data_IF_966359994859
#
_entry.id   IF_966359994859
#
_cell.length_a   1.000
_cell.length_b   1.000
_cell.length_c   1.000
_cell.angle_alpha   90.00
_cell.angle_beta   90.00
_cell.angle_gamma   90.00
#
_symmetry.space_group_name_H-M   'P 1'
#
loop_
_entity.id
_entity.type
_entity.pdbx_description
1 polymer ?
#
# COMPACT_ATOMS: atom_id res chain seq x y z
N UNK A 1 57.17 37.15 -44.97
CA UNK A 1 56.06 38.32 -45.12
C UNK A 1 54.88 37.46 -44.37
N UNK A 2 53.94 38.18 -42.96
CA UNK A 2 53.45 37.13 -42.36
C UNK A 2 52.00 37.32 -42.51
N UNK A 3 51.38 36.08 -42.94
CA UNK A 3 50.04 35.64 -43.17
C UNK A 3 49.15 34.79 -41.85
N UNK A 4 49.90 34.89 -40.68
CA UNK A 4 49.39 34.18 -39.52
C UNK A 4 48.85 35.03 -38.78
N UNK A 5 48.70 36.28 -38.21
CA UNK A 5 48.45 36.99 -37.22
C UNK A 5 47.00 37.88 -37.54
N UNK A 6 46.08 37.94 -38.65
CA UNK A 6 45.18 38.41 -38.84
C UNK A 6 43.54 37.32 -38.37
N UNK A 7 43.89 36.27 -38.25
CA UNK A 7 42.60 35.26 -38.51
C UNK A 7 42.24 35.22 -36.70
N UNK A 8 43.28 35.30 -36.02
CA UNK A 8 43.03 34.99 -34.76
C UNK A 8 42.33 36.12 -33.66
N UNK A 9 42.42 37.56 -34.26
CA UNK A 9 41.74 38.52 -34.21
C UNK A 9 40.85 38.84 -33.65
N UNK A 10 39.85 38.53 -35.89
CA UNK A 10 38.55 38.58 -36.16
C UNK A 10 37.72 37.34 -35.54
N UNK A 11 38.06 35.96 -35.05
CA UNK A 11 37.78 35.42 -34.80
C UNK A 11 37.07 35.34 -33.02
N UNK A 12 38.26 36.14 -32.14
CA UNK A 12 38.00 36.74 -30.73
C UNK A 12 36.87 37.72 -31.01
N UNK A 13 37.33 38.77 -31.67
CA UNK A 13 35.58 39.54 -31.87
C UNK A 13 34.38 39.12 -32.43
N UNK A 14 35.08 38.48 -33.08
CA UNK A 14 33.06 37.63 -33.46
C UNK A 14 32.75 36.42 -32.13
N UNK A 15 33.67 36.26 -31.14
CA UNK A 15 33.42 35.57 -30.00
C UNK A 15 32.88 36.50 -28.81
N UNK A 16 33.74 37.73 -28.86
CA UNK A 16 33.43 38.91 -27.88
C UNK A 16 31.87 39.56 -28.38
N UNK A 17 31.37 39.66 -29.79
CA UNK A 17 30.03 39.97 -30.62
C UNK A 17 29.27 38.89 -29.70
N UNK A 18 29.68 37.91 -30.16
CA UNK A 18 28.56 36.85 -29.67
C UNK A 18 28.65 36.26 -28.36
N UNK A 19 29.04 36.67 -27.44
CA UNK A 19 29.12 37.12 -26.10
C UNK A 19 28.10 38.16 -25.33
N UNK A 20 28.17 39.24 -26.33
CA UNK A 20 26.82 39.97 -25.87
C UNK A 20 25.85 39.99 -26.50
N UNK A 21 25.44 38.42 -27.26
CA UNK A 21 23.96 38.51 -27.54
C UNK A 21 23.98 36.96 -26.93
N UNK A 22 24.71 36.51 -26.23
CA UNK A 22 24.44 35.32 -24.77
C UNK A 22 23.64 35.90 -23.16
N UNK A 23 23.03 36.91 -23.36
CA UNK A 23 22.09 37.34 -22.36
C UNK A 23 20.93 36.24 -22.95
N UNK A 24 20.32 35.31 -23.18
CA UNK A 24 19.35 34.32 -23.01
C UNK A 24 18.68 35.08 -21.58
N UNK A 25 18.14 36.01 -21.64
CA UNK A 25 17.59 35.94 -20.44
C UNK A 25 16.47 34.05 -20.54
N UNK A 26 17.14 34.10 -19.21
CA UNK A 26 16.42 32.67 -18.79
C UNK A 26 14.75 33.26 -18.42
N UNK A 27 13.61 32.99 -18.89
CA UNK A 27 12.47 33.51 -18.65
C UNK A 27 12.58 33.09 -17.00
N UNK A 28 12.30 34.39 -15.98
CA UNK A 28 11.72 34.43 -14.60
C UNK A 28 10.41 33.66 -14.96
N UNK A 29 10.64 32.38 -14.36
CA UNK A 29 9.45 31.91 -13.75
C UNK A 29 8.65 33.09 -13.23
N UNK A 30 7.56 34.25 -13.91
CA UNK A 30 7.50 34.93 -12.57
C UNK A 30 6.36 33.97 -12.04
N UNK A 31 6.19 33.87 -10.78
CA UNK A 31 5.18 33.33 -10.12
C UNK A 31 3.96 33.35 -10.60
N UNK A 32 2.94 32.67 -11.02
CA UNK A 32 1.84 32.70 -11.47
C UNK A 32 0.90 33.40 -10.42
N UNK A 33 0.35 34.69 -10.43
CA UNK A 33 0.13 34.78 -9.29
C UNK A 33 -0.96 34.26 -8.77
N UNK A 34 -1.29 33.43 -7.54
CA UNK A 34 -2.03 32.70 -6.80
C UNK A 34 -3.14 33.30 -6.59
N UNK A 35 -3.84 33.12 -7.53
CA UNK A 35 -5.31 33.55 -7.15
C UNK A 35 -6.18 32.91 -6.31
N UNK A 36 -6.40 34.01 -5.38
CA UNK A 36 -6.78 32.78 -4.44
C UNK A 36 -8.84 33.25 -4.74
N UNK A 37 -9.07 32.72 -5.07
CA UNK A 37 -10.35 32.32 -5.39
C UNK A 37 -11.34 32.01 -3.92
N UNK A 38 -12.49 32.46 -3.68
CA UNK A 38 -13.10 31.76 -2.61
C UNK A 38 -13.30 30.56 -3.31
N UNK A 39 -13.36 29.52 -1.88
CA UNK A 39 -13.75 27.77 -2.28
C UNK A 39 -15.21 27.54 -3.14
N UNK A 40 -14.72 26.65 -4.23
CA UNK A 40 -15.65 26.34 -5.33
C UNK A 40 -16.22 25.17 -4.77
N UNK A 41 -17.49 25.09 -4.34
CA UNK A 41 -18.62 23.86 -4.25
C UNK A 41 -18.27 23.20 -5.61
N UNK A 42 -17.94 21.65 -5.87
CA UNK A 42 -17.78 20.93 -6.89
C UNK A 42 -19.26 20.53 -7.56
N UNK A 43 -19.71 19.58 -5.62
CA UNK A 43 -20.97 18.91 -5.69
C UNK A 43 -22.17 19.47 -5.01
N UNK A 44 -23.79 19.48 -5.39
CA UNK A 44 -24.41 19.80 -4.34
C UNK A 44 -24.98 18.89 -4.40
N UNK A 45 -24.84 17.92 -3.43
CA UNK A 45 -25.25 15.83 -3.86
C UNK A 45 -26.80 16.14 -3.07
N UNK A 46 -27.08 16.97 -2.38
CA UNK A 46 -28.36 17.26 -1.49
C UNK A 46 -28.13 16.04 -0.49
N UNK A 47 -28.97 14.89 -0.20
CA UNK A 47 -29.01 13.64 0.34
C UNK A 47 -27.87 12.44 -0.41
N UNK A 48 -27.47 12.75 -0.95
CA UNK A 48 -26.34 12.28 -1.80
C UNK A 48 -25.29 11.85 -0.42
N UNK A 49 -24.53 10.70 -0.61
CA UNK A 49 -22.85 10.58 0.11
C UNK A 49 -22.09 10.52 -1.14
N UNK A 50 -22.15 11.19 -1.73
CA UNK A 50 -20.09 11.93 -2.67
C UNK A 50 -18.94 11.61 -1.23
N UNK A 51 -18.03 10.82 -2.32
CA UNK A 51 -16.33 10.26 -1.32
C UNK A 51 -15.94 9.90 -2.16
N UNK A 52 -14.51 10.08 -1.83
CA UNK A 52 -13.41 9.27 -2.24
C UNK A 52 -13.73 10.04 -3.67
N UNK A 53 -13.25 11.39 -3.34
CA UNK A 53 -12.98 12.39 -5.09
C UNK A 53 -11.36 12.60 -4.79
N UNK A 54 -11.08 11.85 -6.54
CA UNK A 54 -10.07 12.66 -7.00
C UNK A 54 -10.08 13.65 -8.38
N UNK A 55 -8.94 14.02 -8.80
CA UNK A 55 -8.56 15.30 -9.60
C UNK A 55 -7.54 15.06 -10.55
N UNK A 56 -6.97 15.34 -11.74
CA UNK A 56 -6.51 15.77 -12.56
C UNK A 56 -6.61 16.95 -13.25
N UNK A 57 -6.13 17.41 -13.89
CA UNK A 57 -5.63 18.56 -14.59
C UNK A 57 -5.14 18.21 -16.52
N UNK A 58 -6.30 19.07 -17.45
CA UNK A 58 -6.41 18.66 -18.83
C UNK A 58 -5.01 20.34 -19.28
N UNK A 59 -4.26 19.75 -20.50
CA UNK A 59 -3.15 20.53 -21.24
C UNK A 59 -3.97 22.08 -21.20
N UNK A 60 -5.24 22.63 -21.13
CA UNK A 60 -5.69 24.03 -20.55
C UNK A 60 -6.15 24.29 -19.46
N UNK A 61 -5.73 22.92 -18.77
CA UNK A 61 -5.76 23.67 -17.11
C UNK A 61 -7.47 23.52 -16.68
N UNK A 62 -8.40 22.89 -17.41
CA UNK A 62 -9.41 22.24 -16.88
C UNK A 62 -9.55 21.53 -15.98
N UNK A 63 -10.42 20.87 -14.96
CA UNK A 63 -10.29 20.17 -13.54
C UNK A 63 -10.73 19.28 -13.62
N UNK A 64 -10.64 18.07 -14.10
CA UNK A 64 -11.47 16.57 -14.12
C UNK A 64 -11.50 16.25 -12.84
N UNK A 65 -12.75 16.06 -12.52
CA UNK A 65 -13.08 14.91 -10.97
C UNK A 65 -13.95 13.97 -10.98
N UNK A 66 -13.52 13.09 -10.27
CA UNK A 66 -14.37 11.43 -10.28
C UNK A 66 -14.26 11.41 -8.76
N UNK A 67 -15.58 11.45 -8.41
CA UNK A 67 -15.71 10.52 -7.36
C UNK A 67 -17.08 9.23 -6.76
N UNK A 68 -17.07 9.25 -6.14
CA UNK A 68 -17.92 7.90 -5.83
C UNK A 68 -19.09 8.41 -5.13
N UNK A 69 -20.25 7.90 -5.97
CA UNK A 69 -21.65 8.27 -5.03
C UNK A 69 -22.52 6.95 -4.17
N UNK A 70 -22.45 7.55 -3.06
CA UNK A 70 -23.77 6.30 -1.95
C UNK A 70 -22.92 4.96 -2.14
N UNK A 71 -21.49 5.00 -2.13
CA UNK A 71 -20.39 3.78 -2.46
C UNK A 71 -21.25 3.18 -3.42
N UNK A 72 -22.04 3.60 -4.76
CA UNK A 72 -22.49 2.67 -5.66
C UNK A 72 -21.82 3.11 -7.32
N UNK A 73 -21.99 3.84 -7.66
CA UNK A 73 -21.61 4.25 -8.88
C UNK A 73 -20.25 5.27 -9.22
N UNK A 74 -19.59 5.18 -10.48
CA UNK A 74 -18.64 6.39 -10.22
C UNK A 74 -19.51 7.48 -11.12
N UNK A 75 -19.34 8.86 -10.56
CA UNK A 75 -19.72 9.70 -11.12
C UNK A 75 -18.27 10.77 -11.81
N UNK A 76 -18.30 11.67 -12.71
CA UNK A 76 -17.18 12.25 -13.21
C UNK A 76 -18.28 13.75 -13.62
N UNK A 77 -17.31 14.92 -13.25
CA UNK A 77 -17.49 16.26 -13.86
C UNK A 77 -16.19 17.08 -14.10
N UNK A 78 -16.39 18.48 -14.83
CA UNK A 78 -15.11 19.16 -15.23
C UNK A 78 -15.49 20.15 -15.24
N UNK A 79 -14.46 20.95 -14.91
CA UNK A 79 -14.18 22.50 -14.68
C UNK A 79 -13.32 22.66 -15.36
N UNK A 80 -13.56 24.71 -15.55
CA UNK A 80 -12.62 25.01 -16.72
C UNK A 80 -11.31 25.67 -15.07
N UNK A 81 -10.66 26.59 -15.28
CA UNK A 81 -9.42 26.72 -14.69
C UNK A 81 -10.09 27.74 -13.66
N UNK A 82 -11.22 28.56 -13.74
CA UNK A 82 -12.12 29.40 -13.62
C UNK A 82 -13.14 28.85 -12.31
N UNK A 83 -13.17 27.82 -12.45
CA UNK A 83 -14.14 27.35 -11.71
C UNK A 83 -15.77 27.13 -12.08
N UNK A 84 -16.37 27.65 -13.25
CA UNK A 84 -17.01 27.28 -14.29
C UNK A 84 -17.12 26.06 -14.43
N UNK A 85 -18.62 25.16 -14.53
CA UNK A 85 -18.33 23.97 -14.53
C UNK A 85 -18.81 23.81 -16.16
N UNK A 86 -18.19 23.13 -17.08
CA UNK A 86 -18.21 22.63 -18.33
C UNK A 86 -18.78 21.31 -18.90
N UNK A 87 -18.71 20.05 -18.23
CA UNK A 87 -19.12 19.39 -18.03
C UNK A 87 -20.23 18.94 -16.54
N UNK A 88 -21.32 18.58 -16.43
CA UNK A 88 -22.05 18.85 -15.22
C UNK A 88 -21.96 17.14 -14.74
N UNK A 89 -22.46 16.68 -13.25
CA UNK A 89 -22.27 15.67 -13.01
C UNK A 89 -22.73 14.57 -13.74
N UNK A 90 -21.70 13.69 -14.17
CA UNK A 90 -22.75 12.45 -15.30
C UNK A 90 -22.18 11.19 -14.98
N UNK A 91 -22.89 9.97 -14.72
CA UNK A 91 -22.52 8.62 -14.36
C UNK A 91 -21.39 7.80 -15.64
N UNK A 92 -20.69 7.86 -15.01
CA UNK A 92 -19.98 7.05 -16.00
C UNK A 92 -19.26 5.43 -15.61
N UNK A 93 -19.74 5.08 -14.91
CA UNK A 93 -20.00 3.80 -14.45
C UNK A 93 -21.07 2.72 -15.35
N UNK A 94 -20.72 1.68 -15.52
CA UNK A 94 -22.15 0.90 -16.39
C UNK A 94 -23.74 0.74 -15.21
N UNK A 95 -24.68 0.69 -16.37
CA UNK A 95 -25.46 0.34 -15.56
C UNK A 95 -25.55 -0.91 -14.74
N UNK A 96 -25.54 -0.85 -13.28
CA UNK A 96 -25.57 -2.47 -12.68
C UNK A 96 -25.85 -2.12 -11.09
N UNK A 97 -25.54 -3.00 -10.65
CA UNK A 97 -25.20 -3.67 -8.89
C UNK A 97 -23.87 -3.32 -8.47
N UNK A 98 -22.75 -1.66 -8.83
CA UNK A 98 -21.73 -1.25 -8.17
C UNK A 98 -21.64 -1.29 -6.78
N UNK A 99 -20.24 -1.43 -6.80
CA UNK A 99 -19.73 -0.87 -5.24
C UNK A 99 -18.47 0.10 -5.51
N UNK A 100 -18.36 1.37 -6.35
CA UNK A 100 -17.17 1.96 -6.60
C UNK A 100 -16.99 2.56 -5.43
N UNK A 101 -15.67 1.71 -5.06
CA UNK A 101 -14.59 2.53 -4.03
C UNK A 101 -13.22 2.66 -4.97
N UNK A 102 -12.36 3.85 -4.09
CA UNK A 102 -11.02 4.43 -4.59
C UNK A 102 -11.06 4.85 -6.20
N UNK A 103 -11.43 5.20 -6.38
CA UNK A 103 -11.26 5.76 -7.69
C UNK A 103 -9.95 6.34 -7.91
N UNK A 104 -9.23 6.57 -8.99
CA UNK A 104 -7.89 7.15 -9.57
C UNK A 104 -8.32 7.50 -10.81
N UNK A 105 -7.47 8.86 -10.91
CA UNK A 105 -7.39 9.49 -11.86
C UNK A 105 -6.29 9.81 -13.09
N UNK A 106 -5.65 10.07 -14.06
CA UNK A 106 -4.73 10.51 -14.77
C UNK A 106 -5.11 11.08 -16.26
N UNK A 107 -4.94 12.44 -16.51
CA UNK A 107 -5.38 12.94 -17.76
C UNK A 107 -3.94 12.83 -18.83
N UNK A 108 -3.71 12.02 -19.74
CA UNK A 108 -2.68 11.69 -20.65
C UNK A 108 -2.71 12.97 -21.82
N UNK A 109 -1.45 13.05 -22.18
CA UNK A 109 -0.79 13.88 -22.93
C UNK A 109 -2.24 14.44 -24.18
N UNK A 110 -3.49 13.67 -24.79
CA UNK A 110 -3.98 13.96 -25.60
C UNK A 110 -5.17 14.55 -25.11
N UNK A 111 -5.36 14.71 -23.65
CA UNK A 111 -6.52 15.22 -22.93
C UNK A 111 -7.68 14.40 -22.66
N UNK A 112 -7.21 12.48 -22.93
CA UNK A 112 -8.12 11.83 -22.65
C UNK A 112 -8.14 11.17 -21.16
N UNK A 113 -9.12 11.18 -20.19
CA UNK A 113 -9.21 11.05 -18.81
C UNK A 113 -9.11 9.77 -18.59
N UNK A 114 -7.93 8.97 -17.89
CA UNK A 114 -7.78 7.54 -17.77
C UNK A 114 -8.39 7.39 -15.90
N UNK A 115 -9.21 6.43 -16.11
CA UNK A 115 -9.55 6.22 -14.64
C UNK A 115 -10.03 4.84 -14.28
N UNK A 116 -9.32 4.53 -12.85
CA UNK A 116 -9.06 3.03 -12.66
C UNK A 116 -9.89 3.03 -11.26
N UNK A 117 -10.41 2.31 -10.56
CA UNK A 117 -11.56 1.79 -9.11
C UNK A 117 -11.68 0.52 -9.03
N UNK A 118 -12.02 0.23 -7.95
CA UNK A 118 -12.50 -1.12 -7.61
C UNK A 118 -13.84 -1.27 -7.39
N UNK A 119 -14.39 -2.08 -7.95
CA UNK A 119 -16.08 -2.57 -7.87
C UNK A 119 -16.24 -3.41 -6.40
N UNK A 120 -16.44 -2.98 -5.49
CA UNK A 120 -16.56 -4.49 -4.45
C UNK A 120 -18.23 -4.54 -4.12
N UNK A 121 -18.55 -4.89 -5.25
CA UNK A 121 -19.57 -6.01 -5.36
C UNK A 121 -19.68 -7.33 -5.83
N UNK A 122 -19.87 -8.05 -4.90
CA UNK A 122 -19.18 -9.56 -5.38
C UNK A 122 -17.83 -10.29 -5.28
N UNK A 123 -16.84 -10.46 -6.33
CA UNK A 123 -16.05 -10.40 -6.32
C UNK A 123 -15.23 -9.11 -6.87
N UNK A 124 -13.93 -8.72 -5.78
CA UNK A 124 -13.33 -7.38 -5.92
C UNK A 124 -12.93 -7.40 -7.40
N UNK A 125 -13.37 -6.11 -8.23
CA UNK A 125 -12.64 -6.05 -9.01
C UNK A 125 -11.85 -4.65 -9.62
N UNK A 126 -10.77 -4.77 -9.84
CA UNK A 126 -10.28 -3.69 -10.41
C UNK A 126 -10.63 -3.09 -11.73
N UNK A 127 -11.34 -2.34 -12.22
CA UNK A 127 -11.34 -1.86 -13.42
C UNK A 127 -10.57 -0.88 -13.88
N UNK A 128 -10.32 -0.53 -15.13
CA UNK A 128 -10.35 0.60 -16.16
C UNK A 128 -11.37 0.76 -16.96
N UNK A 129 -10.95 2.55 -17.07
CA UNK A 129 -12.16 2.96 -17.82
C UNK A 129 -11.48 4.33 -18.70
N UNK A 130 -11.88 4.76 -19.83
CA UNK A 130 -11.39 5.88 -20.38
C UNK A 130 -12.37 7.30 -21.27
N UNK A 131 -12.16 8.22 -21.02
CA UNK A 131 -13.37 9.26 -21.41
C UNK A 131 -12.67 10.19 -22.19
N UNK A 132 -13.09 10.89 -23.13
CA UNK A 132 -12.72 11.92 -24.24
C UNK A 132 -13.85 12.67 -24.03
N UNK A 133 -13.30 13.68 -22.97
CA UNK A 133 -14.66 15.05 -22.84
C UNK A 133 -14.53 15.98 -23.76
N UNK A 134 -13.62 15.61 -25.10
CA UNK A 134 -13.51 16.75 -25.94
C UNK A 134 -14.86 16.69 -27.07
N UNK A 135 -15.29 14.97 -26.77
CA UNK A 135 -16.59 14.44 -27.21
C UNK A 135 -17.79 15.28 -27.15
N UNK A 136 -18.02 15.90 -25.93
CA UNK A 136 -19.01 16.70 -25.41
C UNK A 136 -19.39 18.19 -25.87
N UNK A 137 -19.94 19.03 -25.81
CA UNK A 137 -20.29 20.46 -26.41
C UNK A 137 -19.65 21.14 -25.08
N UNK A 138 -19.63 20.82 -24.12
CA UNK A 138 -19.03 21.72 -22.63
C UNK A 138 -19.85 22.61 -22.61
N UNK A 139 -20.97 22.36 -22.26
CA UNK A 139 -21.89 23.88 -22.30
C UNK A 139 -22.44 24.01 -20.75
N UNK A 140 -22.00 23.02 -20.23
CA UNK A 140 -21.64 23.36 -18.57
C UNK A 140 -23.17 22.14 -18.09
N UNK A 141 -23.65 21.45 -19.41
CA UNK A 141 -24.64 20.28 -19.08
C UNK A 141 -24.02 19.61 -18.34
N UNK A 142 -24.98 17.76 -17.49
CA UNK A 142 -24.63 16.42 -18.23
C UNK A 142 -24.46 15.90 -19.13
N UNK A 143 -23.00 15.54 -19.65
CA UNK A 143 -22.69 15.05 -20.69
C UNK A 143 -23.26 13.54 -21.00
N UNK A 144 -23.19 12.76 -21.90
CA UNK A 144 -24.22 11.42 -22.28
C UNK A 144 -22.76 10.60 -22.11
N UNK A 145 -22.78 9.66 -21.04
CA UNK A 145 -21.58 8.50 -20.94
C UNK A 145 -21.10 7.86 -22.21
N UNK A 146 -22.04 7.22 -22.81
CA UNK A 146 -21.52 6.74 -24.14
C UNK A 146 -21.15 7.07 -25.60
N UNK A 147 -21.39 8.84 -25.15
CA UNK A 147 -20.71 9.20 -26.03
C UNK A 147 -19.09 10.05 -25.60
N UNK A 148 -19.36 10.35 -24.18
CA UNK A 148 -17.71 10.46 -23.52
C UNK A 148 -16.72 9.72 -23.34
N UNK A 149 -17.21 8.16 -23.01
CA UNK A 149 -16.50 6.63 -22.89
C UNK A 149 -15.56 6.68 -24.09
N UNK A 150 -15.01 6.20 -24.23
CA UNK A 150 -14.01 5.45 -25.50
C UNK A 150 -13.47 4.22 -24.84
N UNK A 151 -13.49 4.16 -23.76
CA UNK A 151 -13.22 2.71 -22.97
C UNK A 151 -13.99 2.48 -22.08
N UNK A 152 -14.53 1.40 -22.96
CA UNK A 152 -15.75 0.88 -21.06
C UNK A 152 -14.93 0.17 -20.39
N UNK A 153 -16.05 0.14 -19.05
CA UNK A 153 -15.59 -0.74 -18.07
C UNK A 153 -14.82 -2.00 -18.13
N UNK A 154 -13.19 -1.58 -18.28
CA UNK A 154 -12.87 -2.82 -18.37
C UNK A 154 -12.25 -3.83 -17.23
N UNK A 155 -12.17 -5.20 -17.19
CA UNK A 155 -11.66 -6.07 -15.84
C UNK A 155 -10.33 -5.67 -16.04
N UNK A 156 -9.38 -4.79 -15.28
CA UNK A 156 -8.40 -5.35 -14.97
C UNK A 156 -7.70 -6.34 -14.83
N UNK A 157 -8.67 -7.03 -13.15
CA UNK A 157 -8.31 -8.33 -12.32
C UNK A 157 -9.70 -8.40 -11.45
N UNK A 158 -9.80 -9.75 -11.85
CA UNK A 158 -11.08 -10.31 -10.59
C UNK A 158 -10.58 -12.00 -10.24
N UNK A 159 -10.66 -11.61 -8.83
CA UNK A 159 -10.68 -13.05 -8.65
C UNK A 159 -11.16 -13.52 -7.02
N UNK A 160 -11.60 -14.36 -6.37
CA UNK A 160 -11.94 -15.05 -5.53
C UNK A 160 -11.43 -14.33 -3.89
N UNK A 161 -10.14 -12.99 -4.12
CA UNK A 161 -9.89 -12.72 -2.53
C UNK A 161 -10.21 -11.21 -2.93
N UNK A 162 -10.07 -9.99 -2.07
CA UNK A 162 -10.02 -8.59 -2.18
C UNK A 162 -9.02 -8.78 -2.94
N UNK A 163 -9.52 -7.39 -3.48
CA UNK A 163 -8.55 -6.26 -4.26
C UNK A 163 -8.83 -4.88 -3.94
N UNK A 164 -8.05 -4.10 -3.78
CA UNK A 164 -8.14 -2.52 -3.88
C UNK A 164 -7.17 -1.62 -3.74
N UNK A 165 -7.42 -0.53 -4.06
CA UNK A 165 -7.02 0.69 -3.94
C UNK A 165 -5.93 0.79 -5.33
N UNK A 166 -6.52 0.88 -6.38
CA UNK A 166 -6.07 1.26 -7.22
C UNK A 166 -5.16 2.24 -7.93
N UNK A 167 -4.01 2.62 -7.99
CA UNK A 167 -3.69 3.63 -8.48
C UNK A 167 -2.73 3.75 -10.04
N UNK A 168 -3.59 4.59 -10.63
CA UNK A 168 -2.68 4.87 -12.30
C UNK A 168 -2.00 6.30 -12.87
N UNK A 169 -0.50 5.70 -13.55
CA UNK A 169 -0.48 7.28 -14.12
C UNK A 169 -0.13 6.31 -15.85
N UNK A 170 0.23 7.39 -16.61
CA UNK A 170 0.76 7.27 -17.98
C UNK A 170 1.95 7.52 -18.61
N UNK A 171 2.14 6.65 -19.33
CA UNK A 171 3.57 6.84 -20.44
C UNK A 171 3.76 7.95 -21.29
N UNK A 172 4.59 8.18 -22.08
CA UNK A 172 4.77 9.07 -23.20
C UNK A 172 4.10 8.23 -24.46
N UNK A 173 3.37 6.81 -24.31
CA UNK A 173 2.61 6.97 -25.23
C UNK A 173 1.09 7.22 -24.96
N UNK A 174 0.67 7.25 -23.80
CA UNK A 174 -0.83 6.94 -23.39
C UNK A 174 -1.14 5.69 -23.09
N UNK A 175 -0.03 4.80 -22.30
CA UNK A 175 -0.74 3.53 -22.05
C UNK A 175 -0.55 3.50 -20.60
N UNK A 176 -2.12 3.28 -20.27
CA UNK A 176 -2.03 3.40 -18.63
C UNK A 176 -0.96 2.05 -17.63
N UNK A 177 -0.32 2.29 -16.54
CA UNK A 177 0.21 1.94 -15.38
C UNK A 177 -0.77 1.45 -14.30
N UNK A 178 -1.16 0.54 -13.95
CA UNK A 178 -2.29 0.45 -12.87
C UNK A 178 -1.50 -0.34 -12.02
N UNK A 179 -1.56 0.26 -10.74
CA UNK A 179 -0.98 -0.64 -9.39
C UNK A 179 -2.08 -0.80 -8.41
N UNK A 180 -2.06 -1.66 -7.68
CA UNK A 180 -3.28 -2.15 -6.36
C UNK A 180 -2.42 -3.47 -5.09
N UNK A 181 -3.58 -3.19 -4.70
CA UNK A 181 -3.35 -4.28 -3.55
C UNK A 181 -4.07 -5.69 -3.73
N UNK A 182 -3.71 -6.47 -3.66
CA UNK A 182 -4.51 -7.72 -3.87
C UNK A 182 -4.14 -8.89 -2.69
N UNK A 183 -5.24 -9.43 -2.24
CA UNK A 183 -4.98 -10.80 -1.29
C UNK A 183 -5.05 -12.22 -2.02
N UNK A 184 -5.15 -12.09 -3.24
CA UNK A 184 -5.43 -12.99 -3.73
C UNK A 184 -3.03 -13.86 -4.43
N UNK A 185 -3.28 -15.12 -3.70
CA UNK A 185 -1.84 -15.46 -4.60
C UNK A 185 -2.30 -17.08 -4.40
N UNK A 186 -1.89 -17.65 -5.94
CA UNK A 186 -2.32 -19.22 -6.17
C UNK A 186 -1.61 -20.08 -5.09
N UNK A 187 -0.63 -19.99 -4.57
CA UNK A 187 -0.06 -20.81 -3.61
C UNK A 187 -0.35 -20.71 -2.43
N UNK A 188 -0.91 -19.80 -2.37
CA UNK A 188 -1.11 -19.30 -0.07
C UNK A 188 0.00 -18.74 0.36
N UNK A 189 1.30 -18.87 -0.35
CA UNK A 189 3.07 -18.58 0.16
C UNK A 189 2.72 -17.56 0.83
N UNK A 190 1.80 -16.42 1.29
CA UNK A 190 1.79 -14.94 1.69
C UNK A 190 0.76 -15.34 2.59
N UNK A 191 -0.37 -16.57 3.15
CA UNK A 191 -0.96 -16.74 3.79
C UNK A 191 -2.31 -15.58 3.79
N UNK A 192 -2.48 -15.22 2.38
CA UNK A 192 -3.38 -14.22 1.63
C UNK A 192 -3.46 -13.03 2.73
N UNK A 193 -2.27 -12.49 2.86
CA UNK A 193 -1.68 -10.99 3.18
C UNK A 193 -1.67 -9.90 2.10
N UNK A 194 -2.15 -9.00 1.84
CA UNK A 194 -2.15 -8.11 0.81
C UNK A 194 -0.84 -7.69 -0.07
N UNK A 195 -0.83 -8.14 -1.34
CA UNK A 195 0.28 -7.85 -2.12
C UNK A 195 0.30 -6.65 -3.01
N UNK A 196 1.33 -6.13 -3.84
CA UNK A 196 1.54 -5.54 -4.60
C UNK A 196 1.23 -5.99 -5.97
N UNK A 197 0.25 -5.73 -6.71
CA UNK A 197 0.19 -6.02 -8.24
C UNK A 197 0.23 -5.17 -9.25
N UNK A 198 0.53 -5.16 -10.32
CA UNK A 198 1.07 -4.37 -11.47
C UNK A 198 0.33 -4.88 -12.72
N UNK A 199 -0.33 -4.10 -13.74
CA UNK A 199 -0.62 -4.19 -15.04
C UNK A 199 -0.36 -2.86 -16.05
N UNK A 200 -0.22 -3.24 -16.92
CA UNK A 200 0.25 -2.32 -18.57
C UNK A 200 -0.98 -2.26 -19.32
N UNK A 201 -1.56 -1.40 -19.34
CA UNK A 201 -3.01 -1.10 -21.01
C UNK A 201 -2.63 -0.39 -21.65
N UNK A 202 -2.60 -0.73 -22.77
CA UNK A 202 -2.57 0.02 -24.14
C UNK A 202 -4.14 0.35 -24.65
N UNK A 203 -4.82 1.66 -24.26
CA UNK A 203 -5.37 1.76 -25.09
C UNK A 203 -5.84 1.99 -26.86
N UNK A 204 -6.43 1.08 -27.14
CA UNK A 204 -6.76 1.26 -29.10
C UNK A 204 -7.91 2.18 -29.14
N UNK A 205 -7.95 3.10 -29.29
CA UNK A 205 -8.29 4.27 -29.56
C UNK A 205 -9.65 3.83 -31.04
N UNK A 206 -9.02 3.53 -32.04
CA UNK A 206 -10.06 2.86 -33.11
C UNK A 206 -10.66 1.72 -32.99
N UNK A 207 -10.58 0.91 -32.08
CA UNK A 207 -11.71 -0.10 -31.57
C UNK A 207 -12.13 0.11 -30.52
N UNK A 208 -11.84 1.02 -29.83
CA UNK A 208 -12.23 1.43 -28.41
C UNK A 208 -12.17 0.38 -27.31
N UNK A 209 -10.74 -0.62 -27.48
CA UNK A 209 -10.82 -1.47 -26.33
C UNK A 209 -9.52 -1.05 -25.74
N UNK A 210 -9.22 -1.88 -24.28
CA UNK A 210 -7.96 -1.86 -23.59
C UNK A 210 -7.27 -2.65 -24.03
N UNK A 211 -6.35 -3.13 -24.18
CA UNK A 211 -5.33 -4.38 -24.87
C UNK A 211 -4.54 -4.51 -23.22
N UNK A 212 -4.46 -5.52 -22.97
CA UNK A 212 -2.91 -6.00 -22.01
C UNK A 212 -1.83 -6.16 -22.21
N UNK A 213 -1.24 -5.04 -22.46
CA UNK A 213 0.37 -5.16 -22.61
C UNK A 213 1.10 -6.05 -22.05
N UNK A 214 1.17 -5.73 -20.50
CA UNK A 214 1.76 -6.23 -19.47
C UNK A 214 0.73 -6.82 -18.27
N UNK A 215 0.92 -8.41 -18.27
CA UNK A 215 -0.25 -8.91 -17.50
C UNK A 215 -0.19 -8.83 -15.99
N UNK A 216 -0.87 -9.11 -15.12
CA UNK A 216 -0.76 -9.01 -13.63
C UNK A 216 0.50 -9.64 -13.17
N UNK A 217 1.32 -8.68 -12.59
CA UNK A 217 2.67 -9.08 -12.28
C UNK A 217 2.46 -8.78 -10.62
N UNK A 218 3.03 -9.96 -9.76
CA UNK A 218 3.06 -9.49 -8.29
C UNK A 218 4.13 -8.70 -8.54
N UNK A 219 4.69 -7.76 -7.46
CA UNK A 219 6.02 -7.32 -7.13
C UNK A 219 6.44 -7.30 -5.68
N UNK A 220 5.63 -7.76 -4.67
CA UNK A 220 5.93 -7.79 -3.50
C UNK A 220 5.95 -9.39 -3.10
N UNK A 221 6.75 -10.17 -3.49
CA UNK A 221 6.65 -11.94 -3.09
C UNK A 221 7.32 -12.10 -1.95
N UNK A 222 7.17 -11.72 -0.73
CA UNK A 222 7.64 -11.52 0.34
C UNK A 222 6.01 -10.96 1.71
N UNK A 223 6.18 -12.53 2.86
CA UNK A 223 5.79 -11.72 3.85
C UNK A 223 5.59 -10.65 4.61
N UNK A 224 4.20 -10.28 4.96
CA UNK A 224 3.98 -8.91 5.70
C UNK A 224 3.19 -7.78 5.04
N UNK A 225 2.00 -7.41 5.76
CA UNK A 225 1.20 -6.36 4.90
C UNK A 225 1.87 -5.08 4.32
N UNK A 226 0.75 -5.14 2.82
CA UNK A 226 0.95 -4.04 1.91
C UNK A 226 0.05 -3.41 1.62
N UNK A 227 0.26 -2.64 1.26
CA UNK A 227 -1.11 -1.88 0.47
C UNK A 227 -0.84 -0.48 0.14
N UNK A 228 -1.63 0.35 -0.13
CA UNK A 228 -2.17 1.73 -0.61
C UNK A 228 -0.81 1.77 -1.11
N UNK A 229 -0.19 1.28 -2.90
CA UNK A 229 0.50 1.85 -3.76
C UNK A 229 -0.15 2.92 -4.42
N UNK A 230 0.77 3.84 -4.47
CA UNK A 230 0.74 4.57 -6.11
C UNK A 230 1.87 4.70 -6.85
N UNK A 231 1.39 5.23 -8.27
CA UNK A 231 2.61 4.85 -9.22
C UNK A 231 2.85 6.41 -9.75
N UNK A 232 3.90 6.13 -10.27
CA UNK A 232 4.30 7.75 -11.36
C UNK A 232 5.38 6.81 -12.17
N UNK A 233 4.97 7.57 -13.64
CA UNK A 233 5.63 7.31 -14.52
C UNK A 233 6.66 8.61 -14.89
N UNK A 234 8.14 8.67 -15.08
CA UNK A 234 8.81 9.72 -15.20
C UNK A 234 9.07 9.86 -16.97
N UNK A 235 9.64 11.09 -17.44
CA UNK A 235 9.90 12.01 -18.80
C UNK A 235 10.55 10.56 -19.65
N UNK A 236 11.75 9.65 -19.21
CA UNK A 236 11.84 8.68 -19.53
C UNK A 236 10.92 7.18 -19.28
N UNK A 237 9.57 7.81 -19.31
CA UNK A 237 9.07 5.99 -19.41
C UNK A 237 9.16 5.32 -18.19
N UNK A 238 10.01 5.52 -16.97
CA UNK A 238 10.86 4.34 -15.72
C UNK A 238 9.36 4.82 -14.82
N UNK A 239 8.81 3.39 -14.71
CA UNK A 239 7.71 3.56 -13.53
C UNK A 239 8.28 2.81 -12.35
N UNK A 240 8.07 4.12 -11.26
CA UNK A 240 8.11 4.19 -9.79
C UNK A 240 6.87 3.74 -9.29
N UNK A 241 7.07 2.69 -8.33
CA UNK A 241 6.10 2.18 -7.31
C UNK A 241 6.10 2.43 -5.56
N UNK A 242 5.12 3.16 -5.75
CA UNK A 242 5.55 2.85 -4.09
C UNK A 242 4.34 2.47 -3.17
N UNK A 243 4.36 2.23 -1.81
CA UNK A 243 3.54 0.89 -1.33
C UNK A 243 3.66 1.44 0.53
N UNK A 244 3.16 1.10 1.34
CA UNK A 244 2.71 1.10 2.45
C UNK A 244 3.28 -0.91 2.95
N UNK A 245 4.56 -0.60 3.62
CA UNK A 245 5.17 -1.79 3.89
C UNK A 245 5.47 -1.79 5.49
N UNK A 246 5.33 -2.81 5.61
CA UNK A 246 5.70 -3.70 7.52
C UNK A 246 6.94 -3.78 7.44
N UNK A 247 7.89 -3.58 6.29
CA UNK A 247 9.02 -4.72 6.17
C UNK A 247 10.45 -3.45 7.08
N UNK A 248 10.85 -3.52 8.17
CA UNK A 248 11.49 -3.11 9.26
C UNK A 248 10.52 -2.50 10.24
N UNK A 249 9.22 -3.72 10.45
CA UNK A 249 8.44 -3.48 11.55
C UNK A 249 8.93 -4.39 12.64
N UNK A 250 8.05 -3.92 14.05
CA UNK A 250 8.94 -4.59 15.58
C UNK A 250 7.59 -5.17 15.61
N UNK A 251 7.40 -6.25 15.72
CA UNK A 251 6.04 -6.90 17.08
C UNK A 251 6.39 -7.65 18.07
N UNK A 252 5.90 -6.93 19.44
CA UNK A 252 6.52 -7.74 20.27
C UNK A 252 5.32 -8.42 20.97
N UNK A 253 5.43 -9.98 21.57
CA UNK A 253 5.30 -10.77 22.44
C UNK A 253 5.22 -10.89 23.37
N UNK A 254 4.21 -10.59 24.09
CA UNK A 254 4.48 -11.09 25.93
C UNK A 254 3.00 -11.56 25.74
N UNK A 255 3.79 -12.66 26.67
CA UNK A 255 2.41 -14.02 27.06
C UNK A 255 2.74 -14.62 28.14
N UNK A 256 1.29 -14.72 29.13
CA UNK A 256 1.48 -15.45 29.69
C UNK A 256 1.44 -16.97 29.58
N UNK A 257 2.08 -17.96 29.36
CA UNK A 257 1.80 -19.98 29.15
C UNK A 257 1.43 -20.57 30.38
N UNK A 258 0.41 -21.06 30.39
CA UNK A 258 0.20 -21.95 31.48
C UNK A 258 1.01 -23.40 31.71
N UNK A 259 1.65 -23.77 32.67
CA UNK A 259 2.64 -24.69 33.04
C UNK A 259 2.19 -25.92 33.36
N UNK A 260 0.67 -26.34 34.13
CA UNK A 260 0.00 -26.99 34.40
C UNK A 260 0.21 -28.16 33.62
N UNK A 261 -0.19 -29.59 34.34
CA UNK A 261 0.33 -30.83 33.66
C UNK A 261 -0.38 -31.05 32.21
N UNK A 262 -1.73 -30.17 32.33
CA UNK A 262 -2.65 -30.50 30.99
C UNK A 262 -1.81 -30.25 29.66
N UNK A 263 -0.26 -29.07 29.99
CA UNK A 263 -0.39 -28.25 28.50
C UNK A 263 1.51 -28.95 28.26
N UNK A 264 1.56 -30.35 28.48
CA UNK A 264 2.82 -30.91 28.15
C UNK A 264 3.41 -30.21 27.26
N UNK A 265 2.62 -31.37 26.23
CA UNK A 265 2.78 -31.17 24.71
C UNK A 265 2.61 -30.00 23.86
N UNK A 266 1.68 -29.35 24.29
CA UNK A 266 1.08 -28.08 23.84
C UNK A 266 2.58 -26.91 24.13
N UNK A 267 3.35 -27.59 25.12
CA UNK A 267 4.51 -26.09 25.36
C UNK A 267 5.69 -26.74 24.14
N UNK A 268 5.70 -27.44 23.61
CA UNK A 268 6.65 -28.26 22.69
C UNK A 268 6.08 -27.46 21.23
N UNK A 269 4.79 -27.29 21.04
CA UNK A 269 4.45 -27.32 20.12
C UNK A 269 4.15 -24.89 19.81
N UNK A 270 4.15 -24.74 20.78
CA UNK A 270 4.52 -23.59 21.00
C UNK A 270 5.71 -23.06 20.83
N UNK A 271 6.47 -24.08 21.48
CA UNK A 271 8.17 -23.61 21.20
C UNK A 271 8.36 -23.65 19.57
N UNK A 272 7.93 -24.11 18.83
CA UNK A 272 7.93 -24.49 17.59
C UNK A 272 7.07 -23.39 17.03
N UNK A 273 6.24 -22.63 17.64
CA UNK A 273 5.33 -21.84 16.72
C UNK A 273 6.58 -20.04 16.60
N UNK A 274 7.46 -20.14 17.80
CA UNK A 274 7.92 -19.07 17.76
C UNK A 274 9.53 -19.49 17.23
N UNK A 275 10.03 -20.60 17.79
CA UNK A 275 11.38 -20.62 17.42
C UNK A 275 12.13 -21.81 16.41
N UNK A 276 10.62 -22.49 15.56
CA UNK A 276 10.88 -23.13 14.55
C UNK A 276 11.29 -24.84 15.14
N UNK A 277 11.03 -25.92 14.07
CA UNK A 277 10.96 -27.42 13.97
C UNK A 277 9.50 -28.00 13.76
N UNK A 278 9.36 -29.37 14.32
CA UNK A 278 8.42 -30.06 14.02
C UNK A 278 7.35 -30.23 15.61
N UNK A 279 6.35 -30.20 14.78
CA UNK A 279 4.93 -30.14 16.43
C UNK A 279 4.90 -31.84 16.18
N UNK A 280 4.67 -31.89 17.92
CA UNK A 280 4.50 -32.98 18.34
C UNK A 280 3.30 -34.23 17.41
N UNK A 281 2.29 -33.30 16.97
CA UNK A 281 1.40 -34.00 15.77
C UNK A 281 2.15 -34.28 14.34
N UNK A 282 2.89 -33.46 13.71
CA UNK A 282 3.82 -33.91 13.16
C UNK A 282 3.36 -32.48 12.14
N UNK A 283 4.28 -32.27 11.15
CA UNK A 283 4.78 -31.12 10.28
C UNK A 283 5.34 -30.45 10.62
N UNK A 284 6.39 -29.77 10.18
CA UNK A 284 7.40 -28.37 9.73
C UNK A 284 7.19 -27.34 10.06
N UNK A 285 7.45 -26.22 11.00
CA UNK A 285 6.89 -25.28 10.66
C UNK A 285 8.54 -24.27 10.69
N UNK A 286 8.41 -23.23 10.31
CA UNK A 286 9.95 -22.60 10.49
C UNK A 286 9.83 -21.78 11.78
N UNK A 287 8.92 -21.13 12.30
CA UNK A 287 9.07 -20.77 13.78
C UNK A 287 8.80 -18.61 12.93
N UNK A 288 8.07 -18.40 13.97
CA UNK A 288 7.43 -16.91 13.69
C UNK A 288 8.43 -16.07 13.95
N UNK A 289 9.68 -16.54 14.67
CA UNK A 289 11.22 -15.28 14.34
C UNK A 289 11.90 -15.20 13.39
N UNK A 290 12.01 -16.31 13.00
CA UNK A 290 12.88 -17.04 11.78
C UNK A 290 12.08 -16.43 10.24
N UNK A 291 11.19 -16.78 10.54
CA UNK A 291 9.82 -16.47 8.78
C UNK A 291 9.42 -14.97 8.94
N UNK A 292 9.44 -14.44 10.46
CA UNK A 292 9.09 -12.71 10.49
C UNK A 292 11.01 -11.98 9.82
N UNK A 293 12.20 -12.75 10.28
CA UNK A 293 13.32 -12.30 10.23
C UNK A 293 13.80 -12.26 8.77
N UNK A 294 13.33 -13.36 8.08
CA UNK A 294 13.32 -13.24 6.32
C UNK A 294 12.97 -12.21 5.51
N UNK A 295 11.60 -11.41 6.42
CA UNK A 295 10.73 -10.36 5.85
C UNK A 295 11.52 -8.93 6.25
N UNK A 296 12.52 -9.19 7.00
CA UNK A 296 12.78 -8.19 7.63
C UNK A 296 12.45 -7.18 8.61
N UNK A 297 11.61 -8.09 9.39
CA UNK A 297 10.74 -8.13 10.43
C UNK A 297 10.94 -8.18 11.78
N UNK A 298 11.48 -7.70 13.08
CA UNK A 298 11.90 -8.13 14.29
C UNK A 298 10.55 -8.46 14.96
N UNK A 299 10.76 -9.83 15.70
CA UNK A 299 9.95 -10.36 16.52
C UNK A 299 10.61 -10.28 17.71
N UNK A 300 10.36 -9.50 18.75
CA UNK A 300 10.14 -9.53 20.30
C UNK A 300 9.68 -10.34 20.95
N UNK A 301 9.91 -11.11 21.74
CA UNK A 301 9.03 -12.35 22.71
C UNK A 301 9.86 -12.45 23.81
N UNK A 302 8.45 -12.01 24.76
CA UNK A 302 8.87 -12.66 26.14
C UNK A 302 7.85 -13.48 26.46
N UNK A 303 7.81 -14.11 27.14
CA UNK A 303 7.23 -15.77 27.24
C UNK A 303 7.35 -15.87 28.62
N UNK A 304 6.00 -16.26 29.90
CA UNK A 304 6.24 -16.17 31.01
C UNK A 304 5.04 -17.88 31.44
N UNK A 305 6.32 -18.67 32.13
CA UNK A 305 6.06 -19.58 32.49
C UNK A 305 5.07 -19.20 33.62
N UNK A 306 3.76 -19.87 33.93
CA UNK A 306 3.06 -19.14 35.06
C UNK A 306 2.85 -20.13 35.77
N UNK A 307 3.13 -19.69 37.71
CA UNK A 307 3.28 -20.19 38.40
C UNK A 307 4.77 -20.98 39.02
N UNK A 308 5.48 -20.55 37.73
CA UNK A 308 7.00 -20.39 37.75
C UNK A 308 7.43 -22.11 37.64
N UNK A 309 6.61 -23.04 37.32
CA UNK A 309 6.77 -24.78 36.56
C UNK A 309 7.62 -24.84 35.52
N UNK A 310 8.10 -25.38 35.15
CA UNK A 310 9.05 -25.84 34.09
C UNK A 310 8.78 -26.78 33.45
N UNK A 311 7.52 -27.22 32.70
CA UNK A 311 7.24 -28.21 31.64
C UNK A 311 8.88 -28.99 30.53
N UNK A 312 9.31 -30.25 30.57
CA UNK A 312 10.20 -30.45 30.12
C UNK A 312 10.51 -29.66 28.71
N UNK A 313 9.58 -29.94 27.82
CA UNK A 313 10.03 -28.81 26.86
C UNK A 313 10.21 -27.41 26.52
N UNK A 314 9.30 -26.80 28.19
CA UNK A 314 9.64 -25.35 28.18
C UNK A 314 10.92 -25.15 28.46
N UNK A 315 11.76 -25.90 28.91
CA UNK A 315 13.58 -26.39 29.29
C UNK A 315 14.54 -26.94 27.89
N UNK A 316 13.97 -27.36 27.19
CA UNK A 316 15.22 -28.19 26.00
C UNK A 316 14.60 -27.56 24.23
N UNK A 317 14.85 -28.82 23.41
CA UNK A 317 14.89 -28.45 22.53
C UNK A 317 14.99 -27.33 22.08
N UNK A 318 13.80 -26.65 21.16
CA UNK A 318 13.28 -25.29 20.01
C UNK A 318 13.06 -24.39 21.56
N UNK A 319 12.95 -24.94 22.60
CA UNK A 319 12.53 -23.63 23.92
C UNK A 319 14.09 -23.15 24.73
N UNK A 320 15.05 -24.30 24.42
CA UNK A 320 16.47 -24.51 25.39
C UNK A 320 17.11 -22.80 25.49
N UNK A 321 17.12 -22.36 24.29
CA UNK A 321 17.85 -21.17 23.77
C UNK A 321 17.06 -19.78 24.91
N UNK A 322 15.59 -19.63 24.46
CA UNK A 322 14.76 -18.83 25.12
C UNK A 322 14.41 -18.94 26.55
N UNK A 323 14.81 -20.30 26.80
CA UNK A 323 14.91 -20.27 28.51
C UNK A 323 16.12 -19.97 29.36
N UNK A 324 17.47 -20.33 28.87
CA UNK A 324 18.72 -19.75 28.90
C UNK A 324 18.68 -18.50 28.53
N UNK A 325 18.08 -17.47 28.10
CA UNK A 325 17.94 -15.77 27.93
C UNK A 325 16.82 -15.64 28.86
N UNK A 326 15.84 -16.18 29.19
CA UNK A 326 15.17 -15.92 30.31
C UNK A 326 15.99 -16.19 32.10
N UNK A 327 16.70 -16.42 31.87
CA UNK A 327 17.48 -16.53 33.21
C UNK A 327 17.65 -18.03 33.54
N UNK A 328 16.74 -19.08 32.82
CA UNK A 328 16.78 -20.88 33.47
C UNK A 328 15.83 -20.71 34.52
N UNK A 329 14.83 -19.68 34.55
CA UNK A 329 13.80 -20.51 35.68
C UNK A 329 14.45 -19.78 37.22
N UNK A 330 15.47 -18.63 36.86
CA UNK A 330 15.50 -17.85 38.28
C UNK A 330 15.41 -16.06 37.63
N UNK A 331 14.61 -15.75 36.71
CA UNK A 331 14.45 -14.39 36.38
C UNK A 331 12.48 -14.51 36.27
N UNK A 332 12.19 -13.24 37.15
CA UNK A 332 10.41 -13.00 36.95
C UNK A 332 10.42 -11.64 35.77
N UNK A 333 9.49 -11.17 35.54
CA UNK A 333 9.02 -10.29 34.77
C UNK A 333 10.72 -8.78 34.75
N UNK A 334 10.55 -8.54 33.32
CA UNK A 334 11.44 -7.81 33.08
C UNK A 334 11.52 -6.30 33.75
N UNK A 335 12.28 -5.77 34.38
CA UNK A 335 12.03 -4.25 34.42
C UNK A 335 12.57 -3.78 33.59
N UNK A 336 12.61 -3.62 32.30
CA UNK A 336 13.50 -3.29 31.19
C UNK A 336 13.06 -3.53 30.07
N UNK A 337 12.05 -2.65 28.72
CA UNK A 337 11.81 -2.89 27.84
C UNK A 337 13.07 -3.61 27.07
N UNK A 338 12.45 -4.24 25.72
CA UNK A 338 13.22 -4.95 24.77
C UNK A 338 13.86 -3.96 24.13
N UNK A 339 14.85 -4.27 22.82
CA UNK A 339 15.29 -3.51 22.17
C UNK A 339 16.22 -2.03 22.40
N UNK A 340 16.76 -2.40 23.46
CA UNK A 340 18.21 -1.13 24.08
C UNK A 340 18.88 -1.50 23.74
N UNK A 341 19.57 -2.50 22.71
CA UNK A 341 20.96 -2.43 21.84
C UNK A 341 20.19 -3.14 21.02
N UNK A 342 21.03 -3.42 19.99
CA UNK A 342 21.24 -4.36 18.39
C UNK A 342 21.08 -5.81 18.76
N UNK A 343 19.83 -6.51 18.86
CA UNK A 343 20.21 -7.91 19.03
C UNK A 343 19.17 -7.75 20.22
N UNK A 344 18.59 -7.45 21.03
CA UNK A 344 18.14 -7.59 21.98
C UNK A 344 16.70 -7.67 21.61
N UNK A 345 16.07 -8.57 21.45
CA UNK A 345 15.15 -9.25 20.45
C UNK A 345 14.43 -9.90 21.57
N UNK A 346 14.92 -10.86 22.42
CA UNK A 346 14.37 -12.13 22.99
C UNK A 346 14.40 -11.78 24.51
N UNK A 347 13.38 -11.47 25.44
CA UNK A 347 13.33 -11.39 26.95
C UNK A 347 13.48 -12.95 27.61
N UNK A 348 13.45 -13.81 26.52
CA UNK A 348 13.31 -15.54 26.99
C UNK A 348 11.79 -15.77 27.39
N UNK A 349 12.20 -16.92 28.69
CA UNK A 349 10.85 -17.71 28.78
C UNK A 349 11.70 -17.22 30.34
N UNK A 350 10.37 -16.73 30.97
CA UNK A 350 10.86 -16.15 32.83
C UNK A 350 9.85 -16.47 33.35
N UNK A 351 9.83 -16.87 34.57
CA UNK A 351 9.34 -17.01 35.41
C UNK A 351 7.74 -15.95 35.91
N UNK A 352 6.31 -16.30 36.08
CA UNK A 352 5.69 -15.60 36.76
C UNK A 352 4.94 -16.16 37.88
N UNK A 353 5.14 -15.84 38.99
CA UNK A 353 5.03 -16.11 39.99
C UNK A 353 4.11 -15.45 40.81
N UNK A 354 3.51 -14.30 40.56
CA UNK A 354 2.65 -13.74 41.47
C UNK A 354 1.69 -12.88 40.12
N UNK A 355 0.76 -12.19 40.24
CA UNK A 355 -0.89 -11.91 39.69
C UNK A 355 -1.15 -10.51 40.73
N UNK A 356 -1.50 -9.78 40.16
CA UNK A 356 -2.10 -8.50 40.82
C UNK A 356 -3.64 -9.27 41.44
N UNK A 357 -3.93 -9.33 42.81
CA UNK A 357 -5.60 -8.80 42.35
C UNK A 357 -5.95 -8.27 43.84
N UNK A 358 -6.84 -7.37 43.43
CA UNK A 358 -7.30 -6.53 44.25
C UNK A 358 -6.52 -5.22 45.31
N UNK A 359 -5.60 -5.39 44.25
CA UNK A 359 -4.57 -4.17 44.69
C UNK A 359 -3.28 -4.90 45.58
N UNK A 360 -3.37 -6.04 45.53
CA UNK A 360 -2.28 -6.91 46.20
C UNK A 360 -1.59 -7.78 45.25
N UNK A 361 -0.31 -8.17 45.45
CA UNK A 361 0.36 -9.52 44.66
C UNK A 361 -0.21 -11.07 45.43
N UNK A 362 -0.58 -11.63 44.51
CA UNK A 362 -1.35 -13.21 44.94
C UNK A 362 -0.15 -14.20 44.37
N UNK A 363 0.75 -14.81 45.45
CA UNK A 363 1.39 -15.95 44.65
C UNK A 363 0.68 -16.86 44.60
N UNK A 364 1.28 -17.47 42.67
CA UNK A 364 0.73 -19.13 41.92
C UNK A 364 1.58 -19.88 42.62
N UNK A 365 0.21 -20.82 43.27
CA UNK A 365 1.10 -22.29 43.65
C UNK A 365 1.97 -23.28 42.51
N UNK A 366 2.90 -23.76 42.73
CA UNK A 366 3.85 -24.50 42.07
C UNK A 366 3.25 -25.78 41.71
N UNK A 367 1.94 -26.25 42.06
CA UNK A 367 1.98 -27.80 42.19
C UNK A 367 1.30 -28.36 40.77
N UNK A 368 1.80 -27.54 39.55
CA UNK A 368 1.76 -28.44 38.66
C UNK A 368 -0.05 -29.39 38.38
N UNK A 369 -0.24 -29.00 39.21
CA UNK A 369 -2.28 -29.40 39.07
C UNK A 369 -3.39 -28.24 39.18
N UNK A 370 -4.51 -28.43 39.25
CA UNK A 370 -5.83 -27.54 39.29
C UNK A 370 -5.25 -26.12 39.22
N UNK A 371 -4.38 -25.71 40.59
CA UNK A 371 -4.41 -24.84 41.31
C UNK A 371 -3.41 -23.86 40.33
N UNK A 372 -2.38 -24.66 39.38
CA UNK A 372 -1.52 -23.69 38.04
C UNK A 372 -1.56 -23.61 36.99
N UNK A 373 -3.51 -23.61 37.22
CA UNK A 373 -4.39 -23.59 35.90
C UNK A 373 -5.00 -21.57 36.65
N UNK A 374 -4.59 -20.46 37.06
CA UNK A 374 -4.79 -19.45 37.29
C UNK A 374 -4.66 -18.65 35.73
N UNK A 375 -6.04 -18.82 35.02
CA UNK A 375 -6.21 -17.77 33.84
C UNK A 375 -7.12 -16.69 34.46
N UNK A 376 -7.35 -16.34 35.91
CA UNK A 376 -8.38 -15.21 35.94
C UNK A 376 -9.17 -15.66 37.26
#
# INVERSE_FOLDING_TARGET
METGKMRNSITMVLLMMMSTFAVMEFPKAEASEVVLTDAIQIVNGGSANDKMVTADADSMGNVHIVWSRNTQHLWYQMHNPRGDVLILETQISNPGAHRAWHPDIRVDHDDNVHITWTDKAGQWTIFYTMLDPSQDDQDGDSAVDAVITIIDDFEVSVHTQNRDWPAIDVDSENNAHIVWEDSFEPLDKYYQQPQIYYSMIEPDLQSREAIVAVGETLLTPIIGHKGHPDVAVDADDFVQIVWDDTRGGKVEIVAPIDTSGSMNTEWADMCVVFYGGYFASGGFFEGLKPMLLRANMTVYETLYALSGNWPAAATSGNCAAAYQTGGSGGQGPRSTPLGLVPGDDSGGIRELTEVVYNGGAVNLPQDGGYYSEFWG
#
